data_IF_308927199130
#
_entry.id   IF_308927199130
#
_cell.length_a   1.000
_cell.length_b   1.000
_cell.length_c   1.000
_cell.angle_alpha   90.00
_cell.angle_beta   90.00
_cell.angle_gamma   90.00
#
_symmetry.space_group_name_H-M   'P 1'
#
loop_
_entity.id
_entity.type
_entity.pdbx_description
1 polymer ?
#
# COMPACT_ATOMS: atom_id res chain seq x y z
N UNK A 1 7.79 2.93 14.63
CA UNK A 1 6.50 2.58 14.49
C UNK A 1 5.76 1.55 15.51
N UNK A 2 4.75 1.96 15.49
CA UNK A 2 3.86 1.18 16.94
C UNK A 2 2.63 0.58 16.03
N UNK A 3 2.36 -0.82 16.35
CA UNK A 3 0.81 -0.93 16.19
C UNK A 3 -0.66 -0.02 17.02
N UNK A 4 -1.67 -0.78 16.27
CA UNK A 4 -3.05 0.21 17.10
C UNK A 4 -2.70 -0.74 18.51
N UNK A 5 -3.52 0.10 19.30
CA UNK A 5 -3.61 -0.61 20.87
C UNK A 5 -4.36 -1.77 20.43
N UNK A 6 -3.91 -2.85 21.25
CA UNK A 6 -4.75 -4.28 21.01
C UNK A 6 -4.64 -4.55 19.48
N UNK A 7 -4.09 -4.38 18.72
CA UNK A 7 -3.88 -4.86 17.65
C UNK A 7 -2.50 -5.56 17.22
N UNK A 8 -1.87 -6.30 18.14
CA UNK A 8 -0.48 -6.28 18.00
C UNK A 8 -0.58 -8.33 17.83
N UNK A 9 0.76 -8.46 17.04
CA UNK A 9 0.66 -10.00 16.13
C UNK A 9 0.59 -9.93 14.89
N UNK A 10 1.01 -11.40 14.09
CA UNK A 10 0.72 -10.85 12.25
C UNK A 10 -0.67 -10.81 11.96
N UNK A 11 -0.28 -10.10 10.73
CA UNK A 11 -1.37 -9.32 10.44
C UNK A 11 -2.30 -10.97 9.56
N UNK A 12 -3.36 -10.82 9.88
CA UNK A 12 -4.70 -11.86 9.35
C UNK A 12 -4.65 -12.49 8.29
N UNK A 13 -5.38 -13.48 8.11
CA UNK A 13 -4.83 -14.15 6.52
C UNK A 13 -5.44 -13.35 5.33
N UNK A 14 -6.47 -12.83 5.77
CA UNK A 14 -7.32 -11.75 5.07
C UNK A 14 -6.07 -10.47 4.20
N UNK A 15 -5.38 -10.52 4.83
CA UNK A 15 -4.24 -9.53 3.68
C UNK A 15 -2.85 -10.32 3.06
N UNK A 16 -3.31 -11.32 2.87
CA UNK A 16 -2.87 -12.37 1.65
C UNK A 16 -3.19 -12.94 0.69
N UNK A 17 -4.57 -13.25 1.17
CA UNK A 17 -5.53 -13.70 -0.11
C UNK A 17 -6.19 -12.18 -0.96
N UNK A 18 -5.68 -10.90 -0.74
CA UNK A 18 -6.33 -10.12 -1.77
C UNK A 18 -5.25 -9.84 -2.75
N UNK A 19 -6.38 -10.08 -4.00
CA UNK A 19 -5.97 -10.37 -5.15
C UNK A 19 -5.76 -8.16 -6.27
N UNK A 20 -4.08 -8.37 -6.36
CA UNK A 20 -4.38 -7.55 -6.31
C UNK A 20 -3.94 -6.98 -8.09
N UNK A 21 -4.09 -6.02 -8.94
CA UNK A 21 -4.04 -6.03 -10.07
C UNK A 21 -3.33 -5.08 -10.92
N UNK A 22 -2.78 -4.37 -11.83
CA UNK A 22 -1.78 -3.39 -12.51
C UNK A 22 -2.94 -2.58 -12.48
N UNK A 23 -2.48 -0.85 -12.18
CA UNK A 23 -3.79 -0.12 -12.39
C UNK A 23 -4.71 0.17 -11.06
N UNK A 24 -4.13 -0.68 -9.56
CA UNK A 24 -5.08 -0.52 -9.27
C UNK A 24 -4.67 0.43 -8.00
N UNK A 25 -5.09 1.13 -7.39
CA UNK A 25 -4.84 1.98 -6.17
C UNK A 25 -4.47 1.69 -5.06
N UNK A 26 -3.37 1.57 -4.41
CA UNK A 26 -3.41 1.29 -2.82
C UNK A 26 -2.34 2.20 -2.13
N UNK A 27 -2.80 1.94 -0.96
CA UNK A 27 -2.08 2.77 0.11
C UNK A 27 -1.19 2.11 1.03
N UNK A 28 -0.02 2.96 0.93
CA UNK A 28 1.23 2.04 2.40
C UNK A 28 1.13 2.21 3.29
N UNK A 29 0.53 0.80 3.49
CA UNK A 29 1.01 0.63 5.54
C UNK A 29 1.35 0.31 5.92
N UNK A 30 3.03 0.28 6.44
CA UNK A 30 3.72 -0.25 7.01
C UNK A 30 3.16 -1.07 8.13
N UNK A 31 3.40 -2.32 8.38
CA UNK A 31 3.34 -3.29 9.15
C UNK A 31 4.63 -3.61 10.18
N UNK A 32 4.53 -3.50 11.75
CA UNK A 32 6.14 -3.41 12.32
C UNK A 32 6.28 -4.84 12.71
N UNK A 33 4.96 -6.08 12.41
CA UNK A 33 5.29 -7.23 12.31
C UNK A 33 6.08 -7.65 11.51
N UNK A 34 6.33 -7.33 10.64
CA UNK A 34 7.17 -7.83 9.55
C UNK A 34 8.57 -6.82 8.72
N UNK A 35 9.23 -7.07 9.44
CA UNK A 35 10.66 -6.42 8.60
C UNK A 35 10.88 -6.46 6.93
N UNK A 36 10.11 -7.28 6.52
CA UNK A 36 10.99 -7.74 5.05
C UNK A 36 10.03 -6.91 4.30
N UNK A 37 10.81 -6.17 3.01
CA UNK A 37 9.80 -5.48 2.24
C UNK A 37 8.91 -4.15 2.41
N UNK A 38 9.65 -4.05 4.06
CA UNK A 38 9.12 -2.76 4.55
C UNK A 38 9.70 -1.38 4.11
N UNK A 39 8.06 -0.94 4.02
CA UNK A 39 8.11 0.70 2.96
C UNK A 39 9.28 1.85 3.89
N UNK A 40 10.02 2.57 3.10
CA UNK A 40 10.62 4.17 3.87
C UNK A 40 9.46 4.35 4.58
N UNK A 41 9.89 5.29 5.49
CA UNK A 41 9.10 6.17 6.52
C UNK A 41 8.40 6.94 5.90
N UNK A 42 8.80 7.59 5.00
CA UNK A 42 8.14 8.42 4.09
C UNK A 42 6.85 8.56 2.89
N UNK A 43 7.18 6.90 2.77
CA UNK A 43 5.87 6.49 2.00
C UNK A 43 4.66 6.22 2.78
N UNK A 44 4.89 5.89 3.83
CA UNK A 44 3.59 5.86 4.98
C UNK A 44 2.44 6.28 4.47
N UNK A 45 1.17 5.75 4.39
CA UNK A 45 0.11 6.63 4.61
C UNK A 45 0.33 6.98 2.83
N UNK A 46 0.64 7.21 2.01
CA UNK A 46 0.77 7.64 0.56
C UNK A 46 0.11 6.30 -0.07
N UNK A 47 -0.34 7.00 -1.35
CA UNK A 47 -1.61 5.98 -1.84
C UNK A 47 -0.86 6.23 -2.89
N UNK A 48 -0.63 5.16 -3.72
CA UNK A 48 -0.14 5.00 -5.28
C UNK A 48 -1.07 4.13 -6.51
N UNK A 49 -0.20 3.75 -7.89
CA UNK A 49 -0.90 3.22 -8.43
C UNK A 49 -0.33 2.01 -8.37
N UNK A 50 -0.22 0.82 -8.47
CA UNK A 50 0.31 -0.44 -8.73
C UNK A 50 1.03 -0.33 -10.28
N UNK A 51 2.19 -0.50 -10.47
CA UNK A 51 2.76 -0.57 -12.09
C UNK A 51 3.36 -1.92 -12.54
N UNK A 52 3.64 -2.91 -11.16
CA UNK A 52 4.07 -4.45 -11.01
C UNK A 52 3.26 -5.25 -10.20
N UNK A 53 3.49 -6.71 -10.49
CA UNK A 53 3.02 -7.64 -9.19
C UNK A 53 3.70 -8.66 -9.42
N UNK A 54 4.44 -8.91 -8.17
CA UNK A 54 5.30 -10.02 -8.22
C UNK A 54 4.41 -10.59 -7.08
N UNK A 55 5.39 -12.30 -7.45
CA UNK A 55 4.48 -13.09 -6.51
C UNK A 55 4.43 -12.94 -5.15
N UNK A 56 4.92 -12.02 -4.23
CA UNK A 56 4.93 -12.05 -3.28
C UNK A 56 5.25 -10.29 -2.81
N UNK A 57 4.98 -9.24 -3.65
CA UNK A 57 5.71 -8.08 -3.41
C UNK A 57 5.12 -7.34 -4.65
N UNK A 58 4.67 -6.20 -4.31
CA UNK A 58 3.97 -5.60 -5.39
C UNK A 58 4.95 -4.15 -5.59
N UNK A 59 4.89 -3.63 -7.25
CA UNK A 59 5.44 -2.60 -7.30
C UNK A 59 4.56 -1.09 -7.37
N UNK A 60 4.86 -0.19 -6.57
CA UNK A 60 4.25 0.86 -6.70
C UNK A 60 5.01 2.06 -7.16
N UNK A 61 4.13 2.83 -7.70
CA UNK A 61 4.53 4.26 -8.09
C UNK A 61 3.70 5.06 -7.35
N UNK A 62 4.15 5.88 -7.20
CA UNK A 62 3.67 7.02 -5.71
C UNK A 62 4.52 8.49 -6.53
N UNK A 63 3.87 9.23 -6.63
CA UNK A 63 4.17 10.78 -6.37
C UNK A 63 4.23 11.31 -5.13
N UNK A 64 5.66 12.14 -5.04
CA UNK A 64 6.36 12.78 -4.02
C UNK A 64 6.72 14.20 -4.05
N UNK A 65 6.52 14.98 -3.72
CA UNK A 65 6.63 16.25 -4.38
C UNK A 65 8.02 16.89 -3.51
N UNK A 66 9.40 17.51 -4.32
CA UNK A 66 10.33 17.51 -3.41
C UNK A 66 10.59 19.30 -4.01
N UNK A 67 10.17 20.39 -3.25
CA UNK A 67 10.54 21.73 -3.83
C UNK A 67 9.13 21.76 -4.34
N UNK A 68 9.09 22.20 -5.22
CA UNK A 68 8.63 23.08 -6.89
C UNK A 68 8.32 21.42 -7.59
N UNK A 69 8.46 20.95 -7.42
CA UNK A 69 8.57 19.65 -8.40
C UNK A 69 8.02 18.25 -8.12
N UNK A 70 6.89 17.28 -9.26
CA UNK A 70 6.22 16.35 -8.78
C UNK A 70 7.72 15.07 -9.15
N UNK A 71 7.80 14.46 -8.60
CA UNK A 71 8.42 13.14 -9.07
C UNK A 71 7.65 11.96 -8.60
N UNK A 72 7.77 11.09 -9.76
CA UNK A 72 7.29 9.79 -9.42
C UNK A 72 8.34 9.02 -9.28
N UNK A 73 7.99 8.24 -8.32
CA UNK A 73 9.17 7.46 -7.03
C UNK A 73 8.71 5.86 -7.41
N UNK A 74 9.50 5.13 -7.89
CA UNK A 74 8.61 3.66 -7.79
C UNK A 74 9.35 2.54 -6.77
N UNK A 75 8.61 1.75 -6.12
CA UNK A 75 9.07 0.97 -4.71
C UNK A 75 8.29 -0.23 -5.31
N UNK A 76 9.16 -1.32 -4.26
CA UNK A 76 8.74 -2.35 -4.15
C UNK A 76 8.43 -2.73 -3.14
N UNK A 77 7.17 -3.14 -2.43
CA UNK A 77 6.98 -3.30 -1.11
C UNK A 77 5.96 -4.73 -0.80
N UNK A 78 6.17 -5.32 -0.02
CA UNK A 78 5.14 -6.76 0.27
C UNK A 78 3.95 -6.16 0.70
N UNK A 79 3.01 -7.60 0.42
CA UNK A 79 1.52 -7.32 0.29
C UNK A 79 1.17 -7.11 1.54
N UNK A 80 2.28 -7.46 2.95
CA UNK A 80 1.46 -7.51 3.91
C UNK A 80 1.25 -5.51 4.36
N UNK A 81 2.06 -5.00 3.53
CA UNK A 81 1.90 -3.39 3.77
C UNK A 81 1.28 -2.72 2.97
N UNK A 82 0.62 -2.98 2.05
CA UNK A 82 -0.34 -2.63 1.26
C UNK A 82 -1.65 -2.42 1.25
N UNK A 83 -2.76 -1.92 1.31
CA UNK A 83 -3.87 -1.98 1.44
C UNK A 83 -4.68 -1.78 -0.05
N UNK A 84 -5.36 -2.45 -0.17
CA UNK A 84 -6.32 -1.55 -1.37
C UNK A 84 -7.05 -0.12 -0.91
N UNK A 85 -7.12 0.58 -1.77
CA UNK A 85 -7.82 2.09 -1.27
C UNK A 85 -8.91 1.87 -1.94
N UNK A 86 -9.82 2.36 -1.02
CA UNK A 86 -11.40 2.90 -1.49
C UNK A 86 -11.72 3.55 -1.98
N UNK A 87 -10.58 4.59 -2.50
CA UNK A 87 -10.58 5.96 -3.53
C UNK A 87 -11.64 5.82 -4.84
N UNK A 88 -11.63 4.79 -5.28
CA UNK A 88 -12.50 4.79 -7.30
C UNK A 88 -13.92 4.07 -6.54
N UNK A 89 -13.98 3.45 -5.07
CA UNK A 89 -15.61 2.90 -5.05
C UNK A 89 -16.78 4.28 -5.56
N UNK A 90 -17.30 4.86 -6.22
CA UNK A 90 -18.02 5.05 -6.71
C UNK A 90 -19.29 4.61 -5.19
N UNK A 91 -19.40 5.73 -4.62
CA UNK A 91 -21.40 5.89 -4.14
C UNK A 91 -22.25 5.24 -5.03
N UNK A 92 -22.50 3.96 -5.33
CA UNK A 92 -23.78 4.26 -6.50
C UNK A 92 -24.98 4.78 -5.83
N UNK A 93 -24.94 6.26 -6.25
CA UNK A 93 -26.33 6.45 -6.19
C UNK A 93 -26.90 5.26 -8.04
N UNK A 94 -28.09 4.64 -7.09
CA UNK A 94 -28.92 3.35 -8.04
C UNK A 94 -29.82 2.37 -6.77
N UNK A 95 -31.33 3.49 -6.57
CA UNK A 95 -32.63 2.41 -6.34
C UNK A 95 -32.52 2.13 -4.67
#
# INVERSE_FOLDING_TARGET
YSKKYRTKGRPGIARYLVNFKRGDYVDIVADPSIQKGLPYSLYHGRTGIVFNVNLNALGVEITKIVGNRQLRKRIHVRIEHVRKSRCNEAPCSGS
#
